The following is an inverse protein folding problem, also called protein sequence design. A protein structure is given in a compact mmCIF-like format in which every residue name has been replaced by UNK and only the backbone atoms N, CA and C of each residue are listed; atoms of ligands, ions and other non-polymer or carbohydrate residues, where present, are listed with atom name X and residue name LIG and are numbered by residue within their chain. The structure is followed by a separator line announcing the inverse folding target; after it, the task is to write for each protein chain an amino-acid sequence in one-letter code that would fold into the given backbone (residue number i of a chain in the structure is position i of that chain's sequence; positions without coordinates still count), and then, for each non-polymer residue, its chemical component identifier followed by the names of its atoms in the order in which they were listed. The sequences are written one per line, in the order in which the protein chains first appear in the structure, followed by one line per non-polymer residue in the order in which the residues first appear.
data_IF_836803283562
#
_entry.id   IF_836803283562
#
_cell.length_a   1.000
_cell.length_b   1.000
_cell.length_c   1.000
_cell.angle_alpha   90.00
_cell.angle_beta   90.00
_cell.angle_gamma   90.00
#
_symmetry.space_group_name_H-M   'P 1'
#
loop_
_entity.id
_entity.type
_entity.pdbx_description
1 polymer ?
#
# COMPACT_ATOMS: atom_id res chain seq x y z
N UNK A 1 -1.26 -0.73 -19.81
CA UNK A 1 0.46 -0.24 -19.42
C UNK A 1 1.92 -1.08 -20.36
N UNK A 2 2.81 0.13 -20.35
CA UNK A 2 3.55 -0.86 -21.14
C UNK A 2 4.95 -0.12 -20.07
N UNK A 3 6.11 -1.22 -19.62
CA UNK A 3 6.92 -1.31 -18.94
C UNK A 3 8.20 -1.84 -19.87
N UNK A 4 9.38 -1.30 -19.68
CA UNK A 4 10.36 -1.49 -20.75
C UNK A 4 11.96 -1.14 -19.69
N UNK A 5 12.76 -1.77 -19.87
CA UNK A 5 13.78 -1.63 -19.40
C UNK A 5 14.73 -0.58 -20.10
N UNK A 6 15.13 0.90 -19.55
CA UNK A 6 16.35 1.41 -20.12
C UNK A 6 17.59 1.49 -19.71
N UNK A 7 18.86 0.69 -20.18
CA UNK A 7 19.75 0.13 -19.75
C UNK A 7 19.68 -1.11 -18.61
N UNK A 8 20.63 -1.15 -17.77
CA UNK A 8 20.63 -2.41 -17.05
C UNK A 8 19.59 -2.31 -15.66
N UNK A 9 19.71 -1.03 -15.25
CA UNK A 9 19.32 -0.22 -14.08
C UNK A 9 17.94 0.47 -14.11
N UNK A 10 17.49 1.05 -14.68
CA UNK A 10 16.29 1.75 -15.20
C UNK A 10 15.16 0.98 -15.47
N UNK A 11 14.12 1.33 -15.04
CA UNK A 11 13.25 0.43 -15.37
C UNK A 11 12.03 2.07 -15.82
N UNK A 12 11.09 1.79 -16.72
CA UNK A 12 10.09 2.81 -17.36
C UNK A 12 8.59 2.61 -17.89
N UNK A 13 7.90 3.11 -17.19
CA UNK A 13 6.54 2.79 -17.52
C UNK A 13 5.98 3.60 -18.27
N UNK A 14 4.92 3.16 -19.23
CA UNK A 14 4.12 4.87 -19.62
C UNK A 14 2.74 3.94 -20.39
N UNK A 15 1.53 4.71 -19.51
CA UNK A 15 0.17 3.90 -20.03
C UNK A 15 -0.81 4.62 -19.90
N UNK A 16 -1.99 3.74 -19.87
CA UNK A 16 -3.28 4.58 -19.70
C UNK A 16 -3.73 3.59 -18.59
N UNK A 17 -4.84 4.03 -17.51
CA UNK A 17 -5.26 3.31 -17.06
C UNK A 17 -4.33 2.65 -15.81
N UNK A 18 -3.42 2.86 -15.74
CA UNK A 18 -2.28 2.67 -14.61
C UNK A 18 -1.45 3.49 -13.27
N UNK A 19 -1.61 3.18 -12.51
CA UNK A 19 -0.93 3.55 -10.99
C UNK A 19 0.34 4.72 -11.54
N UNK A 20 0.35 5.23 -10.90
CA UNK A 20 1.78 6.10 -10.95
C UNK A 20 2.99 5.07 -9.63
N UNK A 21 2.43 4.41 -9.28
CA UNK A 21 3.45 4.23 -8.22
C UNK A 21 3.50 2.59 -8.46
N UNK A 22 3.24 2.19 -9.72
CA UNK A 22 3.30 1.01 -10.31
C UNK A 22 4.93 0.50 -9.96
N UNK A 23 5.85 1.38 -10.37
CA UNK A 23 7.07 1.06 -10.14
C UNK A 23 7.68 1.28 -8.80
N UNK A 24 7.24 1.72 -7.97
CA UNK A 24 7.56 1.93 -6.17
C UNK A 24 7.70 0.31 -5.85
N UNK A 25 8.37 0.40 -4.99
CA UNK A 25 8.89 -0.19 -3.71
C UNK A 25 8.36 -0.14 -2.60
N UNK A 26 7.45 -0.88 -1.82
CA UNK A 26 6.53 -0.78 -0.60
C UNK A 26 7.58 -1.59 0.25
N UNK A 27 8.56 -1.02 1.56
CA UNK A 27 9.02 -2.13 2.22
C UNK A 27 7.68 -2.95 3.67
N UNK A 28 7.20 -3.58 2.87
CA UNK A 28 5.67 -4.47 3.24
C UNK A 28 6.41 -5.74 2.98
N UNK A 29 6.12 -6.75 4.18
CA UNK A 29 6.16 -8.05 4.05
C UNK A 29 4.75 -9.05 4.49
N UNK A 30 3.90 -8.59 4.83
CA UNK A 30 2.16 -8.48 5.48
C UNK A 30 1.89 -8.76 3.80
N UNK A 31 1.28 -9.83 3.67
CA UNK A 31 0.60 -10.10 2.01
C UNK A 31 -0.78 -10.53 2.73
N UNK A 32 -2.01 -10.18 3.56
CA UNK A 32 -2.96 -10.17 3.66
C UNK A 32 -3.62 -10.47 2.30
N UNK A 33 -4.69 -11.75 2.80
CA UNK A 33 -5.97 -11.96 1.61
C UNK A 33 -6.46 -11.29 1.63
N UNK A 34 -7.08 -10.36 2.17
CA UNK A 34 -8.06 -9.29 2.02
C UNK A 34 -7.80 -7.82 1.34
N UNK A 35 -8.05 -6.88 0.79
CA UNK A 35 -7.46 -5.54 0.00
C UNK A 35 -7.65 -5.04 1.25
N UNK A 36 -8.28 -4.87 2.57
CA UNK A 36 -8.29 -4.32 3.46
C UNK A 36 -6.68 -3.32 4.21
N UNK A 37 -5.58 -3.80 4.09
CA UNK A 37 -4.37 -3.72 4.92
C UNK A 37 -3.54 -3.78 4.18
N UNK A 38 -3.56 -4.63 2.80
CA UNK A 38 -2.23 -4.58 1.89
C UNK A 38 -1.44 -3.82 1.33
N UNK A 39 -1.93 -2.98 1.52
CA UNK A 39 -1.27 -1.01 1.08
C UNK A 39 -0.38 -1.05 2.46
N UNK A 40 -0.39 -1.77 3.69
CA UNK A 40 0.72 -1.42 4.52
C UNK A 40 0.64 -0.16 5.03
N UNK A 41 0.04 0.96 4.85
CA UNK A 41 -0.56 2.48 5.57
C UNK A 41 -0.34 2.89 4.25
N UNK A 42 0.30 2.58 2.83
CA UNK A 42 0.78 3.50 2.06
C UNK A 42 -0.41 3.79 1.28
N UNK A 43 -1.08 4.27 1.86
CA UNK A 43 -3.06 4.48 0.91
C UNK A 43 -3.00 5.43 0.06
N UNK A 44 -2.32 7.18 -0.11
CA UNK A 44 -2.44 8.08 -0.57
C UNK A 44 -1.43 8.78 -1.39
N UNK A 45 -0.28 8.36 -0.52
CA UNK A 45 1.44 8.63 -1.36
C UNK A 45 1.57 7.82 -2.40
N UNK A 46 1.34 6.45 -2.49
CA UNK A 46 0.87 5.49 -3.71
C UNK A 46 0.37 5.86 -4.78
N UNK A 47 0.22 6.94 -5.27
CA UNK A 47 -0.49 7.29 -6.24
C UNK A 47 -1.30 6.59 -6.72
N UNK A 48 -2.60 6.23 -6.49
CA UNK A 48 -3.28 5.11 -7.18
C UNK A 48 -4.15 5.60 -7.95
N UNK A 49 -5.12 5.06 -9.11
CA UNK A 49 -6.48 5.57 -8.88
C UNK A 49 -6.36 5.79 -10.98
N UNK A 50 -5.41 5.00 -11.82
CA UNK A 50 -5.59 5.18 -12.89
C UNK A 50 -5.72 6.48 -13.63
N UNK A 51 -4.63 6.80 -14.79
CA UNK A 51 -5.13 7.78 -15.56
C UNK A 51 -3.94 7.37 -16.63
N UNK A 52 -3.55 8.35 -17.87
CA UNK A 52 -2.31 8.87 -18.17
C UNK A 52 -1.17 8.74 -17.40
N UNK A 53 -0.32 7.41 -17.63
CA UNK A 53 0.35 7.90 -16.43
C UNK A 53 2.20 7.18 -17.05
N UNK A 54 3.12 7.73 -16.33
CA UNK A 54 4.61 7.72 -16.67
C UNK A 54 5.17 7.56 -15.67
N UNK A 55 5.95 6.49 -15.76
CA UNK A 55 7.15 6.73 -14.27
C UNK A 55 8.60 5.90 -14.90
N UNK A 56 9.21 5.98 -13.65
CA UNK A 56 10.70 5.29 -13.66
C UNK A 56 11.16 5.12 -12.46
N UNK A 57 12.18 4.10 -12.42
CA UNK A 57 12.53 3.22 -11.32
C UNK A 57 14.18 3.08 -11.46
N UNK A 58 14.85 3.23 -10.43
CA UNK A 58 16.50 3.25 -10.54
C UNK A 58 16.99 1.91 -9.79
N UNK A 59 17.63 1.24 -10.27
CA UNK A 59 18.42 -0.10 -9.01
C UNK A 59 19.77 0.63 -8.86
N UNK A 60 20.22 0.86 -8.08
CA UNK A 60 21.41 1.16 -7.31
C UNK A 60 22.45 0.05 -7.28
N UNK A 61 21.65 -1.11 -7.43
CA UNK A 61 22.66 -2.55 -7.37
C UNK A 61 22.95 -2.75 -5.82
N UNK A 62 22.53 -2.20 -4.62
CA UNK A 62 23.11 -2.60 -3.40
C UNK A 62 21.50 -2.43 -2.43
N UNK A 63 20.42 -3.04 -2.99
CA UNK A 63 19.24 -2.60 -2.24
C UNK A 63 18.49 -1.48 -1.78
N UNK A 64 19.08 -0.44 -2.39
CA UNK A 64 18.61 0.38 -2.90
C UNK A 64 17.91 1.14 -4.01
N UNK A 65 16.64 1.17 -4.17
CA UNK A 65 16.20 1.59 -5.34
C UNK A 65 15.68 3.04 -5.32
N UNK A 66 14.94 4.09 -6.42
CA UNK A 66 14.41 4.82 -6.43
C UNK A 66 13.26 4.79 -7.24
N UNK A 67 12.47 5.84 -7.40
CA UNK A 67 11.43 5.36 -8.42
C UNK A 67 10.49 7.21 -8.23
N UNK A 68 10.42 7.66 -9.23
CA UNK A 68 8.99 8.76 -9.58
C UNK A 68 8.06 8.17 -10.51
N UNK A 69 6.95 8.74 -9.77
CA UNK A 69 5.77 8.32 -10.95
C UNK A 69 5.15 9.93 -11.47
N UNK A 70 4.50 9.91 -12.24
CA UNK A 70 3.21 11.34 -12.44
C UNK A 70 1.57 10.44 -12.70
N UNK A 71 0.71 10.81 -12.72
CA UNK A 71 -0.71 10.09 -13.69
C UNK A 71 -1.40 11.70 -13.44
N UNK A 72 -2.20 11.50 -14.63
CA UNK A 72 -3.51 12.06 -14.24
C UNK A 72 -4.56 11.50 -14.62
N UNK A 73 -5.62 12.07 -13.21
CA UNK A 73 -6.99 11.52 -13.51
C UNK A 73 -7.77 11.48 -14.96
N UNK A 74 -7.50 12.59 -15.50
CA UNK A 74 -8.24 13.03 -16.40
C UNK A 74 -7.82 13.34 -18.18
N UNK A 75 -8.78 13.52 -19.16
CA UNK A 75 -8.24 13.93 -20.17
C UNK A 75 -7.74 14.53 -20.77
N UNK A 76 -7.47 15.84 -20.03
CA UNK A 76 -6.46 16.78 -20.31
C UNK A 76 -5.02 16.40 -19.81
N UNK A 77 -4.23 15.83 -20.46
CA UNK A 77 -2.88 14.81 -19.75
C UNK A 77 -1.40 16.22 -19.38
N UNK A 78 -1.47 16.32 -17.80
CA UNK A 78 -0.53 17.11 -17.39
C UNK A 78 -0.75 18.98 -17.73
N UNK A 79 -2.37 19.35 -17.70
CA UNK A 79 -2.52 20.50 -18.17
C UNK A 79 -3.45 21.32 -16.80
N UNK A 80 -3.16 22.37 -16.51
CA UNK A 80 -3.85 23.32 -15.32
C UNK A 80 -4.99 22.82 -15.01
N UNK A 81 -5.82 22.70 -16.06
CA UNK A 81 -6.91 22.11 -15.78
C UNK A 81 -7.63 20.63 -15.27
N UNK A 82 -6.35 19.50 -15.59
CA UNK A 82 -6.55 18.26 -15.01
C UNK A 82 -6.04 18.19 -13.66
N UNK A 83 -6.43 17.08 -12.65
CA UNK A 83 -6.50 16.57 -11.63
C UNK A 83 -4.91 15.77 -11.82
N UNK A 84 -3.63 16.38 -11.66
CA UNK A 84 -2.55 15.60 -11.87
C UNK A 84 -2.04 14.99 -10.51
N UNK A 85 -1.31 14.26 -10.33
CA UNK A 85 -0.75 13.17 -9.14
C UNK A 85 0.87 12.71 -9.56
N UNK A 86 1.41 13.47 -8.36
CA UNK A 86 3.07 13.16 -8.97
C UNK A 86 3.83 12.59 -7.25
N UNK A 87 4.37 11.60 -7.32
CA UNK A 87 5.15 10.32 -6.17
C UNK A 87 6.58 10.49 -6.55
N UNK A 88 7.42 10.46 -5.56
CA UNK A 88 8.84 10.18 -5.70
C UNK A 88 8.96 8.91 -4.35
N UNK A 89 9.34 8.12 -4.68
CA UNK A 89 10.03 6.59 -3.56
C UNK A 89 10.92 6.65 -3.41
N UNK A 90 11.53 6.10 -2.62
CA UNK A 90 12.78 5.67 -2.01
C UNK A 90 12.66 4.05 -1.19
N UNK A 91 13.35 2.99 -1.40
CA UNK A 91 13.47 2.38 -0.58
C UNK A 91 14.74 1.23 -0.49
N UNK A 92 14.94 0.72 0.48
CA UNK A 92 16.16 -0.40 0.93
C UNK A 92 15.81 -1.20 1.02
N UNK A 93 16.00 -2.60 0.18
CA UNK A 93 15.78 -4.12 1.04
C UNK A 93 17.08 -4.31 1.14
N UNK A 94 17.12 -5.69 2.36
CA UNK A 94 18.00 -6.70 2.73
C UNK A 94 17.41 -7.69 2.82
N UNK A 95 18.30 -8.95 2.85
CA UNK A 95 18.15 -10.00 3.28
C UNK A 95 16.62 -10.19 4.70
N UNK A 96 16.76 -9.52 5.22
CA UNK A 96 16.08 -10.00 6.73
C UNK A 96 15.60 -8.67 6.89
N UNK A 97 15.62 -7.71 6.23
CA UNK A 97 14.49 -6.45 6.43
C UNK A 97 14.61 -5.39 5.62
N UNK A 98 13.60 -4.22 5.53
CA UNK A 98 13.30 -3.64 4.47
C UNK A 98 12.73 -2.11 5.20
N UNK A 99 13.25 -0.71 3.94
CA UNK A 99 12.38 0.51 4.53
C UNK A 99 12.14 1.16 3.18
N UNK A 100 11.04 1.92 3.22
CA UNK A 100 10.67 2.80 2.30
C UNK A 100 10.63 4.05 2.67
N UNK A 101 10.04 5.51 1.99
CA UNK A 101 9.76 6.39 2.11
C UNK A 101 8.79 6.37 0.39
N UNK A 102 7.63 7.16 0.93
CA UNK A 102 6.86 7.01 -0.43
C UNK A 102 6.05 8.87 0.21
N UNK A 103 6.38 9.71 -1.27
CA UNK A 103 6.05 11.22 -0.89
C UNK A 103 5.14 10.89 -2.22
N UNK A 104 3.98 11.79 -2.22
CA UNK A 104 2.86 11.93 -3.00
C UNK A 104 2.48 13.46 -3.05
N UNK A 105 2.18 13.96 -4.12
CA UNK A 105 1.27 14.97 -4.33
C UNK A 105 0.07 14.95 -5.00
N UNK A 106 -1.38 14.97 -5.06
CA UNK A 106 -1.96 14.97 -5.15
C UNK A 106 -2.93 16.08 -5.52
N UNK A 107 -3.35 16.67 -6.83
CA UNK A 107 -4.13 17.45 -6.72
C UNK A 107 -5.73 16.93 -6.49
N UNK A 108 -6.40 17.88 -6.21
CA UNK A 108 -7.94 17.34 -5.81
C UNK A 108 -9.09 18.87 -6.34
N UNK A 109 -8.79 19.64 -6.42
CA UNK A 109 -9.08 20.89 -7.34
C UNK A 109 -7.92 21.54 -8.10
N UNK A 110 -8.21 22.42 -9.15
CA UNK A 110 -7.82 23.45 -9.58
C UNK A 110 -6.92 24.35 -8.71
N UNK A 111 -7.12 24.11 -7.56
CA UNK A 111 -6.73 25.99 -6.63
C UNK A 111 -6.09 24.90 -5.03
N UNK A 112 -6.76 23.33 -5.32
CA UNK A 112 -6.10 22.64 -4.12
C UNK A 112 -5.41 21.16 -4.79
N UNK A 113 -4.20 21.20 -3.60
CA UNK A 113 -3.65 19.46 -3.48
C UNK A 113 -3.18 18.93 -1.97
N UNK A 114 -3.37 17.47 -1.76
CA UNK A 114 -3.01 16.69 -1.34
C UNK A 114 -1.91 16.71 -1.38
N UNK A 115 -1.15 16.48 0.20
CA UNK A 115 0.36 15.87 0.39
C UNK A 115 0.32 15.00 1.03
N UNK A 116 1.11 13.41 0.75
CA UNK A 116 1.25 12.21 1.90
C UNK A 116 2.59 11.93 1.76
N UNK A 117 3.05 11.61 3.06
CA UNK A 117 3.70 10.80 3.32
C UNK A 117 4.22 9.61 4.31
N UNK A 118 4.70 8.45 3.34
CA UNK A 118 4.62 7.33 3.71
C UNK A 118 5.80 6.83 4.17
N UNK A 119 5.76 6.23 5.37
CA UNK A 119 6.96 5.37 6.01
C UNK A 119 6.29 3.68 5.90
N UNK A 120 7.56 2.64 5.48
CA UNK A 120 7.19 1.55 5.99
C UNK A 120 8.25 0.28 6.00
N UNK A 121 8.03 0.00 7.15
CA UNK A 121 9.19 -1.21 6.97
C UNK A 121 8.82 -2.21 7.24
N UNK A 122 9.88 -3.40 7.06
CA UNK A 122 9.66 -4.73 7.55
C UNK A 122 10.91 -5.83 8.38
N UNK A 123 10.50 -6.55 9.41
CA UNK A 123 11.51 -7.32 9.62
C UNK A 123 11.43 -9.04 9.66
N UNK A 124 12.24 -10.13 8.88
CA UNK A 124 12.31 -10.93 8.56
C UNK A 124 13.16 -11.76 9.71
N UNK A 125 12.39 -12.18 10.60
CA UNK A 125 13.63 -13.25 11.55
C UNK A 125 14.07 -14.27 11.16
N UNK A 126 15.83 -14.24 11.43
CA UNK A 126 16.17 -15.73 11.29
C UNK A 126 15.44 -16.87 12.00
N UNK A 127 15.23 -18.06 12.23
CA UNK A 127 14.62 -18.78 12.25
C UNK A 127 13.29 -19.76 12.42
N UNK A 128 13.05 -20.45 12.77
CA UNK A 128 11.93 -21.33 12.85
C UNK A 128 10.74 -21.02 13.72
N UNK A 129 9.42 -20.16 13.97
CA UNK A 129 8.64 -20.02 14.23
C UNK A 129 8.43 -18.67 14.50
N UNK A 130 9.23 -18.05 14.63
CA UNK A 130 9.11 -16.60 14.98
C UNK A 130 8.33 -15.57 13.57
N UNK A 131 7.18 -14.40 13.56
CA UNK A 131 6.45 -13.80 12.77
C UNK A 131 7.61 -13.19 11.99
N UNK A 132 7.65 -12.71 10.37
CA UNK A 132 7.74 -11.30 10.52
C UNK A 132 6.88 -10.25 10.79
N UNK A 133 7.66 -9.00 10.55
CA UNK A 133 6.87 -7.67 11.03
C UNK A 133 6.89 -7.23 10.36
N UNK A 134 5.56 -6.23 9.98
CA UNK A 134 5.53 -5.34 9.15
C UNK A 134 4.91 -4.05 9.66
N UNK A 135 5.26 -2.71 9.30
CA UNK A 135 4.96 -1.48 9.92
C UNK A 135 4.78 -0.48 8.32
N UNK A 136 3.68 -0.16 8.26
CA UNK A 136 3.33 1.07 8.16
C UNK A 136 2.34 2.11 8.23
N UNK A 137 3.00 3.59 8.12
CA UNK A 137 2.28 5.07 8.67
C UNK A 137 1.98 5.87 7.25
N UNK A 138 1.49 6.69 7.29
CA UNK A 138 1.25 7.80 6.29
C UNK A 138 0.79 8.89 7.29
N UNK A 139 1.36 10.06 6.65
CA UNK A 139 0.52 11.06 7.05
C UNK A 139 0.56 12.42 6.15
N UNK A 140 -0.87 12.84 5.81
CA UNK A 140 -0.95 13.77 4.52
C UNK A 140 -1.31 14.90 5.26
N UNK A 141 -1.35 16.04 4.33
CA UNK A 141 -1.78 17.60 4.35
C UNK A 141 -2.58 17.80 3.82
N UNK A 142 -4.42 17.73 3.81
CA UNK A 142 -5.48 18.12 3.00
C UNK A 142 -6.01 19.17 2.54
N UNK A 143 -5.61 19.76 1.35
CA UNK A 143 -5.25 20.91 0.83
C UNK A 143 -7.15 21.49 0.82
N UNK A 144 -7.02 22.77 1.20
CA UNK A 144 -8.54 23.53 1.10
C UNK A 144 -9.76 22.96 2.57
N UNK A 145 -8.84 22.02 3.29
CA UNK A 145 -9.66 21.92 4.80
C UNK A 145 -9.55 22.86 5.32
N UNK A 146 -10.12 22.85 6.63
CA UNK A 146 -10.01 23.82 7.73
C UNK A 146 -8.45 23.66 8.62
N UNK A 147 -8.00 24.75 8.81
CA UNK A 147 -6.39 24.63 9.63
C UNK A 147 -6.51 23.72 10.60
N UNK A 148 -7.34 23.07 11.40
CA UNK A 148 -7.56 22.55 12.86
C UNK A 148 -8.10 21.21 12.15
N UNK A 149 -8.20 20.69 10.99
CA UNK A 149 -8.60 18.94 10.65
C UNK A 149 -8.30 19.10 8.91
N UNK A 150 -6.82 19.68 8.67
CA UNK A 150 -5.98 19.30 7.32
C UNK A 150 -5.38 18.52 7.44
N UNK A 151 -4.97 17.17 8.85
CA UNK A 151 -4.08 16.54 9.07
C UNK A 151 -4.94 14.81 8.64
N UNK A 152 -4.74 14.01 7.98
CA UNK A 152 -5.18 12.51 7.30
C UNK A 152 -3.63 11.39 8.04
N UNK A 153 -4.14 10.67 8.38
CA UNK A 153 -3.40 9.66 8.84
C UNK A 153 -3.80 7.98 8.70
N UNK A 154 -2.63 7.53 8.44
CA UNK A 154 -2.80 5.68 8.62
C UNK A 154 -1.76 5.26 8.61
N UNK A 155 -2.09 3.58 9.83
CA UNK A 155 -1.15 3.12 9.80
C UNK A 155 -1.74 1.42 9.91
N UNK A 156 -0.53 0.51 10.08
CA UNK A 156 -0.61 -0.51 10.18
C UNK A 156 0.53 -1.16 10.83
N UNK A 157 -0.14 -2.60 11.34
CA UNK A 157 0.61 -3.39 11.78
C UNK A 157 0.45 -4.59 10.79
N UNK A 158 1.20 -5.61 11.05
CA UNK A 158 1.02 -6.57 10.38
C UNK A 158 2.17 -8.07 11.07
N UNK A 159 2.02 -9.48 11.55
CA UNK A 159 2.78 -10.21 11.39
C UNK A 159 2.01 -11.20 10.62
N UNK A 160 3.08 -12.09 10.13
CA UNK A 160 3.30 -12.95 9.54
C UNK A 160 3.72 -13.91 9.80
N UNK A 161 3.21 -15.54 10.10
CA UNK A 161 4.33 -16.87 10.34
C UNK A 161 4.39 -17.45 9.17
N UNK A 162 5.55 -17.61 8.23
CA UNK A 162 5.28 -19.09 7.28
C UNK A 162 5.53 -20.29 7.42
N UNK A 163 5.29 -20.59 8.53
CA UNK A 163 5.29 -21.87 9.35
C UNK A 163 4.46 -21.95 10.21
N UNK A 164 3.23 -22.68 10.20
CA UNK A 164 2.03 -22.60 11.22
C UNK A 164 1.68 -24.37 11.08
N UNK A 165 2.47 -25.32 11.13
CA UNK A 165 1.86 -26.73 10.99
C UNK A 165 2.02 -26.32 9.69
N UNK A 166 1.27 -26.85 8.60
CA UNK A 166 1.89 -27.27 7.09
C UNK A 166 1.29 -25.99 6.11
N UNK A 167 1.13 -24.81 6.93
CA UNK A 167 0.75 -23.89 5.91
C UNK A 167 1.43 -22.62 6.85
N UNK A 168 0.50 -21.67 6.26
CA UNK A 168 1.25 -19.86 6.59
C UNK A 168 -0.15 -19.31 7.56
N UNK A 169 0.45 -18.19 8.56
CA UNK A 169 -0.82 -17.58 9.21
C UNK A 169 -0.14 -16.13 8.89
N UNK A 170 -1.33 -15.12 9.45
CA UNK A 170 -1.04 -13.62 9.29
C UNK A 170 -2.15 -12.87 10.17
N UNK A 171 -1.83 -12.17 11.07
CA UNK A 171 -3.32 -11.15 11.36
C UNK A 171 -2.56 -10.06 11.37
N UNK A 172 -3.14 -8.79 11.34
CA UNK A 172 -3.04 -7.30 11.30
C UNK A 172 -3.77 -6.58 11.53
N UNK A 173 -3.41 -5.40 12.27
CA UNK A 173 -4.75 -4.41 12.72
C UNK A 173 -3.99 -2.92 12.10
N UNK A 174 -4.96 -2.09 11.74
CA UNK A 174 -4.66 -0.93 11.41
C UNK A 174 -5.35 0.10 10.87
N UNK A 175 -5.75 1.74 10.92
CA UNK A 175 -6.49 2.28 9.83
C UNK A 175 -5.85 3.07 8.75
N UNK A 176 -6.76 3.07 7.72
CA UNK A 176 -6.89 3.93 6.17
C UNK A 176 -7.23 5.54 6.27
N UNK A 177 -6.61 5.68 6.10
CA UNK A 177 -6.92 7.23 5.88
C UNK A 177 -8.15 8.04 6.47
N UNK A 178 -7.73 8.52 8.04
CA UNK A 178 -8.43 8.77 8.58
C UNK A 178 -8.31 10.75 8.77
N UNK A 179 -8.98 11.38 8.97
CA UNK A 179 -8.80 12.46 9.29
C UNK A 179 -8.82 13.25 10.08
N UNK A 180 -8.14 13.94 10.80
CA UNK A 180 -8.26 14.92 12.16
C UNK A 180 -9.69 15.37 12.50
N UNK A 181 -9.74 15.06 13.97
CA UNK A 181 -11.15 15.55 14.29
C UNK A 181 -12.64 14.10 14.00
N UNK A 182 -12.32 13.30 13.03
CA UNK A 182 -12.74 12.27 12.97
C UNK A 182 -12.77 10.84 13.65
N UNK A 183 -13.19 10.09 13.91
CA UNK A 183 -13.64 8.55 14.57
C UNK A 183 -12.50 8.21 13.71
N UNK A 184 -11.24 7.15 14.52
CA UNK A 184 -10.35 6.13 13.10
C UNK A 184 -11.62 4.98 13.18
N UNK A 185 -11.89 4.19 11.86
CA UNK A 185 -11.84 3.44 11.57
C UNK A 185 -11.28 2.47 11.58
N UNK A 186 -11.15 1.56 12.79
CA UNK A 186 -10.35 0.08 12.86
C UNK A 186 -10.39 -1.01 12.04
N UNK A 187 -9.23 -1.93 11.38
CA UNK A 187 -9.21 -2.86 10.75
C UNK A 187 -8.55 -3.81 11.21
N UNK A 188 -9.05 -4.75 10.98
CA UNK A 188 -8.46 -6.38 12.01
C UNK A 188 -8.85 -7.14 11.23
N UNK A 189 -7.74 -8.19 10.85
CA UNK A 189 -7.91 -9.29 9.85
C UNK A 189 -6.66 -10.57 10.74
N UNK A 190 -7.46 -12.14 10.68
CA UNK A 190 -6.50 -13.06 10.81
C UNK A 190 -6.73 -13.83 10.22
N UNK A 191 -5.62 -14.29 9.42
CA UNK A 191 -5.74 -15.76 8.53
C UNK A 191 -5.13 -16.77 8.53
N UNK A 192 -5.49 -17.75 7.86
CA UNK A 192 -4.67 -19.38 8.15
C UNK A 192 -4.80 -19.72 6.03
N UNK A 193 -3.32 -20.08 5.69
CA UNK A 193 -3.31 -20.38 4.65
C UNK A 193 -3.19 -21.74 4.10
N UNK A 194 -3.64 -22.59 4.17
CA UNK A 194 -3.80 -24.57 3.53
C UNK A 194 -3.67 -24.22 2.36
N UNK A 195 -1.87 -25.23 2.28
CA UNK A 195 -2.03 -25.55 1.14
C UNK A 195 -2.32 -27.25 0.91
N UNK A 196 -3.32 -27.27 -0.42
CA UNK A 196 -4.15 -28.56 -0.41
C UNK A 196 -3.30 -29.55 -0.88
N UNK A 197 -2.70 -29.54 -1.88
CA UNK A 197 -1.57 -29.98 -2.68
C UNK A 197 -0.77 -28.97 -3.51
N UNK A 198 0.04 -29.36 -4.62
CA UNK A 198 1.25 -28.27 -4.98
C UNK A 198 0.32 -27.17 -6.26
N UNK A 199 -1.29 -27.53 -6.45
CA UNK A 199 -1.53 -26.75 -7.44
C UNK A 199 -3.00 -26.33 -6.82
N UNK A 200 -3.30 -26.05 -5.26
CA UNK A 200 -4.55 -25.34 -4.23
C UNK A 200 -3.86 -25.53 -3.41
N UNK A 201 -4.72 -23.95 -3.06
CA UNK A 201 -4.53 -23.45 -1.50
C UNK A 201 -5.87 -22.97 -1.21
N UNK A 202 -6.38 -23.22 0.47
CA UNK A 202 -7.30 -22.62 0.87
C UNK A 202 -6.95 -21.71 1.87
N UNK A 203 -7.67 -20.19 1.70
CA UNK A 203 -7.24 -19.22 3.05
C UNK A 203 -9.02 -19.08 3.53
N UNK A 204 -8.81 -19.71 4.28
CA UNK A 204 -10.11 -18.70 5.77
C UNK A 204 -9.31 -18.17 6.34
N UNK A 205 -10.15 -16.64 6.32
CA UNK A 205 -10.20 -15.39 6.53
C UNK A 205 -11.45 -14.84 7.57
N UNK A 206 -10.81 -14.00 8.62
CA UNK A 206 -11.97 -13.84 9.45
C UNK A 206 -11.39 -11.66 9.74
N UNK A 207 -12.23 -11.05 9.41
CA UNK A 207 -11.67 -9.79 9.32
C UNK A 207 -12.75 -8.90 10.57
N UNK A 208 -12.71 -7.73 10.79
CA UNK A 208 -13.37 -6.56 11.55
C UNK A 208 -12.83 -5.42 10.86
N UNK A 209 -13.94 -4.53 10.67
CA UNK A 209 -13.73 -3.06 10.27
C UNK A 209 -14.86 -2.44 11.32
N UNK A 210 -14.46 -1.29 11.86
CA UNK A 210 -15.32 -0.85 12.77
C UNK A 210 -16.14 0.39 12.01
N UNK A 211 -17.30 1.32 12.10
CA UNK A 211 -17.57 2.07 11.47
C UNK A 211 -17.63 3.64 12.13
N UNK A 212 -17.16 4.46 11.43
CA UNK A 212 -16.87 6.42 12.16
C UNK A 212 -18.02 6.33 12.59
N UNK A 213 -19.64 6.24 12.25
CA UNK A 213 -20.43 6.57 12.68
C UNK A 213 -21.55 5.78 13.74
N UNK A 214 -21.31 6.26 14.78
CA UNK A 214 -22.73 5.84 15.70
C UNK A 214 -23.62 5.00 15.77
N UNK A 215 -24.51 5.26 14.64
CA UNK A 215 -25.26 4.58 13.95
C UNK A 215 -25.26 3.55 13.53
N UNK A 216 -23.62 3.43 12.77
CA UNK A 216 -24.31 1.63 12.16
C UNK A 216 -23.03 0.78 12.52
N UNK A 217 -23.80 -0.09 12.65
CA UNK A 217 -22.82 -1.30 13.14
C UNK A 217 -21.09 -1.92 12.66
N UNK A 218 -20.54 -2.22 13.70
CA UNK A 218 -19.25 -3.09 12.80
C UNK A 218 -19.58 -3.90 11.95
N UNK A 219 -18.83 -3.74 10.82
CA UNK A 219 -18.78 -4.84 9.98
C UNK A 219 -17.72 -5.77 10.04
N UNK A 220 -18.03 -6.95 10.63
CA UNK A 220 -17.59 -8.55 10.50
C UNK A 220 -17.72 -9.72 9.70
N UNK A 221 -16.61 -10.23 9.27
CA UNK A 221 -17.08 -11.01 8.07
C UNK A 221 -16.19 -12.35 7.89
N UNK A 222 -16.56 -13.49 7.38
CA UNK A 222 -15.92 -14.30 7.22
C UNK A 222 -15.31 -14.74 5.57
N UNK A 223 -14.19 -14.70 4.88
CA UNK A 223 -14.11 -14.83 3.52
C UNK A 223 -13.21 -16.17 3.14
N UNK A 224 -13.48 -16.91 2.89
CA UNK A 224 -12.59 -18.21 2.05
C UNK A 224 -12.32 -17.91 0.88
N UNK A 225 -10.69 -17.56 0.27
CA UNK A 225 -9.94 -17.02 -0.65
C UNK A 225 -9.36 -18.72 -1.12
N UNK A 226 -9.71 -18.82 -2.06
CA UNK A 226 -8.75 -20.31 -3.39
C UNK A 226 -8.28 -20.16 -4.40
N UNK A 227 -6.64 -20.42 -4.30
CA UNK A 227 -6.06 -20.15 -4.85
C UNK A 227 -5.75 -21.44 -5.56
N UNK A 228 -5.10 -21.07 -7.33
CA UNK A 228 -4.71 -22.42 -8.35
C UNK A 228 -3.73 -21.97 -8.78
N UNK A 229 -2.63 -22.64 -8.57
CA UNK A 229 -1.41 -23.34 -9.76
C UNK A 229 -1.34 -23.80 -10.94
N UNK A 230 -0.75 -23.56 -11.90
CA UNK A 230 -1.20 -24.73 -12.87
C UNK A 230 -0.04 -24.10 -13.96
#
# INVERSE_FOLDING_TARGET
SYTFPLGDKTTVIAGIDTDGSALFTTACAYGGPSAMLDDCANVNAGITGGGATVGAAYDFGTGLTAAFGAQTTESAVFTDESLDAYALNAAYTADSYGVSVTYGIVETSSENEDTYTAFNAYYLPEGTGLPSVSVGYEIGDVGGAAATEDEKTSFMVGLSWDEVGPGSAGVALGHSSTLEGTDEEYQYEAYYSYPINDGMTITPLIYSKDNATDDTDDSTGVMVKTSFSF
#
